data_IF_243067258142
#
_entry.id   IF_243067258142
#
_cell.length_a   1.000
_cell.length_b   1.000
_cell.length_c   1.000
_cell.angle_alpha   90.00
_cell.angle_beta   90.00
_cell.angle_gamma   90.00
#
_symmetry.space_group_name_H-M   'P 1'
#
loop_
_entity.id
_entity.type
_entity.pdbx_description
1 polymer ?
#
# COMPACT_ATOMS: atom_id res chain seq x y z
N UNK A 1 10.11 -0.32 -9.71
CA UNK A 1 9.88 0.95 -10.67
C UNK A 1 9.39 1.88 -9.76
N UNK A 2 9.41 3.22 -9.74
CA UNK A 2 8.56 3.90 -8.99
C UNK A 2 7.10 3.70 -9.45
N UNK A 3 5.90 3.50 -8.46
CA UNK A 3 4.85 4.34 -8.95
C UNK A 3 4.35 5.60 -9.25
N UNK A 4 5.01 6.42 -8.64
CA UNK A 4 4.91 7.99 -8.94
C UNK A 4 5.73 8.22 -10.35
N UNK A 5 4.81 8.66 -10.88
CA UNK A 5 5.67 8.92 -12.66
C UNK A 5 6.46 10.08 -12.52
N UNK A 6 6.36 10.89 -11.70
CA UNK A 6 7.05 12.34 -11.33
C UNK A 6 8.16 11.70 -10.30
N UNK A 7 8.23 10.73 -9.77
CA UNK A 7 10.15 10.20 -9.45
C UNK A 7 10.79 9.36 -10.52
N UNK A 8 9.86 9.23 -11.61
CA UNK A 8 10.67 8.34 -12.60
C UNK A 8 11.34 9.44 -13.32
N UNK A 9 10.36 10.64 -13.85
CA UNK A 9 10.70 11.99 -14.24
C UNK A 9 12.36 12.67 -13.79
N UNK A 10 12.26 12.68 -12.35
CA UNK A 10 13.30 13.14 -11.63
C UNK A 10 14.12 12.27 -11.51
N UNK A 11 14.62 11.41 -11.25
CA UNK A 11 15.71 9.90 -10.86
C UNK A 11 15.82 8.90 -12.11
N UNK A 12 15.21 9.32 -13.10
CA UNK A 12 15.10 7.99 -14.19
C UNK A 12 14.61 6.59 -14.13
N UNK A 13 14.85 5.79 -14.82
CA UNK A 13 14.36 4.08 -14.50
C UNK A 13 15.54 3.74 -13.66
N UNK A 14 15.51 3.54 -12.10
CA UNK A 14 16.26 3.05 -11.92
C UNK A 14 15.65 2.06 -10.27
N UNK A 15 16.35 1.01 -9.71
CA UNK A 15 15.31 0.20 -9.02
C UNK A 15 15.40 1.04 -7.26
N UNK A 16 14.15 1.58 -7.30
CA UNK A 16 14.14 2.31 -6.31
C UNK A 16 14.00 1.98 -5.07
N UNK A 17 15.07 2.01 -4.00
CA UNK A 17 15.34 1.31 -2.63
C UNK A 17 13.87 1.28 -1.82
N UNK A 18 12.81 1.84 -1.18
CA UNK A 18 11.27 2.06 -0.96
C UNK A 18 10.68 1.10 -0.83
N UNK A 19 10.83 0.57 -2.58
CA UNK A 19 9.76 -0.31 -3.01
C UNK A 19 10.38 -2.11 -2.46
N UNK A 20 11.56 -2.04 -2.18
CA UNK A 20 12.94 -2.97 -1.90
C UNK A 20 13.77 -3.36 -3.30
N UNK A 21 14.73 -3.66 -3.25
CA UNK A 21 15.76 -4.30 -4.47
C UNK A 21 16.34 -6.33 -4.20
N UNK A 22 16.15 -6.92 -5.33
CA UNK A 22 16.39 -8.23 -4.90
C UNK A 22 17.76 -8.28 -5.77
N UNK A 23 18.57 -9.11 -5.06
CA UNK A 23 20.07 -9.43 -5.74
C UNK A 23 20.08 -10.56 -5.68
N UNK A 24 20.32 -11.43 -6.50
CA UNK A 24 20.85 -12.91 -6.71
C UNK A 24 22.28 -12.92 -5.76
N UNK A 25 23.07 -14.76 -4.88
CA UNK A 25 24.08 -14.48 -4.24
C UNK A 25 24.96 -14.22 -5.28
N UNK A 26 25.25 -15.32 -6.52
CA UNK A 26 25.90 -14.58 -7.56
C UNK A 26 26.15 -12.96 -7.61
N UNK A 27 25.58 -12.25 -7.87
CA UNK A 27 25.71 -11.01 -8.30
C UNK A 27 25.90 -10.61 -7.43
N UNK A 28 25.62 -10.82 -6.07
CA UNK A 28 25.88 -9.65 -4.53
C UNK A 28 26.97 -10.04 -4.40
N UNK A 29 27.59 -11.43 -4.83
CA UNK A 29 29.45 -11.83 -4.71
C UNK A 29 30.12 -10.75 -5.50
N UNK A 30 30.30 -10.79 -6.93
CA UNK A 30 30.62 -10.11 -7.89
C UNK A 30 30.44 -8.61 -6.89
N UNK A 31 29.21 -8.07 -7.17
CA UNK A 31 29.54 -6.66 -6.47
C UNK A 31 30.24 -6.28 -5.33
N UNK A 32 30.28 -7.16 -4.42
CA UNK A 32 31.12 -7.38 -3.19
C UNK A 32 32.75 -7.42 -3.41
N UNK A 33 33.15 -7.80 -4.06
CA UNK A 33 34.56 -7.92 -4.59
C UNK A 33 35.00 -6.37 -4.30
N UNK A 34 36.47 -6.47 -3.41
CA UNK A 34 36.99 -5.72 -2.71
C UNK A 34 37.31 -4.69 -3.83
N UNK A 35 37.95 -4.79 -5.43
CA UNK A 35 37.88 -3.43 -5.94
C UNK A 35 36.53 -3.16 -6.73
N UNK A 36 35.37 -3.70 -6.73
CA UNK A 36 34.00 -3.46 -7.01
C UNK A 36 33.37 -2.39 -5.73
N UNK A 37 33.16 -2.97 -5.32
CA UNK A 37 32.75 -2.36 -4.02
C UNK A 37 33.36 -0.90 -3.39
N UNK A 38 34.78 -0.99 -3.65
CA UNK A 38 35.17 0.64 -3.26
C UNK A 38 35.04 1.10 -4.38
N UNK A 39 35.55 0.82 -6.11
CA UNK A 39 34.75 1.54 -6.74
C UNK A 39 33.29 2.22 -6.83
N UNK A 40 32.73 1.29 -6.50
CA UNK A 40 30.95 1.65 -5.91
C UNK A 40 30.44 2.89 -5.21
N UNK A 41 31.49 2.45 -3.92
CA UNK A 41 31.49 3.27 -2.48
C UNK A 41 31.89 4.77 -3.00
N UNK A 42 33.27 5.00 -4.16
CA UNK A 42 33.42 5.95 -4.25
C UNK A 42 32.65 7.03 -5.04
N UNK A 43 31.08 6.67 -5.78
CA UNK A 43 30.82 7.16 -6.63
C UNK A 43 30.07 8.88 -5.99
N UNK A 44 29.65 9.76 -6.46
CA UNK A 44 29.00 10.82 -5.80
C UNK A 44 27.92 10.75 -5.30
N UNK A 45 26.78 9.90 -5.52
CA UNK A 45 25.87 9.63 -5.04
C UNK A 45 25.68 8.82 -3.83
N UNK A 46 24.85 9.72 -2.81
CA UNK A 46 24.74 9.47 -1.41
C UNK A 46 23.34 8.56 -1.51
N UNK A 47 22.73 7.87 -2.05
CA UNK A 47 21.86 7.28 -2.15
C UNK A 47 21.53 6.21 -2.61
N UNK A 48 21.23 5.40 -1.34
CA UNK A 48 22.18 3.55 -2.00
C UNK A 48 21.41 3.12 -2.78
N UNK A 49 19.83 3.36 -3.39
CA UNK A 49 19.66 2.33 -4.62
C UNK A 49 20.28 3.13 -5.98
N UNK A 50 20.57 4.43 -5.99
CA UNK A 50 21.34 5.24 -6.80
C UNK A 50 22.42 4.36 -7.34
N UNK A 51 23.33 4.16 -5.86
CA UNK A 51 24.53 3.52 -6.01
C UNK A 51 24.75 1.78 -6.61
N UNK A 52 23.50 1.09 -6.03
CA UNK A 52 22.99 0.11 -6.62
C UNK A 52 22.81 -0.15 -8.56
N UNK A 53 22.48 0.62 -8.84
CA UNK A 53 22.02 0.93 -10.17
C UNK A 53 23.13 1.15 -10.95
N UNK A 54 23.83 2.39 -10.60
CA UNK A 54 24.98 2.55 -11.21
C UNK A 54 26.29 1.39 -10.94
N UNK A 55 26.30 1.16 -9.67
CA UNK A 55 27.68 -0.17 -9.52
C UNK A 55 26.76 -1.26 -10.35
N UNK A 56 25.98 -1.98 -10.76
CA UNK A 56 24.98 -2.56 -11.34
C UNK A 56 25.77 -2.11 -13.19
N UNK A 57 25.56 -0.82 -13.49
CA UNK A 57 25.36 -0.58 -14.99
C UNK A 57 26.94 -0.36 -15.15
N UNK A 58 27.78 -0.27 -14.23
CA UNK A 58 29.42 -0.41 -14.60
C UNK A 58 29.90 -1.64 -14.22
N UNK A 59 29.38 -2.54 -13.55
CA UNK A 59 30.56 -3.54 -12.86
C UNK A 59 29.79 -5.02 -13.32
N UNK A 60 28.68 -4.65 -13.81
CA UNK A 60 27.82 -6.31 -14.35
C UNK A 60 26.90 -5.58 -15.81
N UNK A 61 27.01 -7.07 -16.55
CA UNK A 61 25.73 -7.12 -17.58
C UNK A 61 24.13 -7.73 -17.11
N UNK A 62 24.07 -7.48 -15.95
CA UNK A 62 22.66 -7.52 -15.62
C UNK A 62 22.60 -6.56 -15.32
N UNK A 63 21.22 -6.09 -15.71
CA UNK A 63 20.25 -5.14 -15.89
C UNK A 63 18.97 -5.25 -14.70
N UNK A 64 18.37 -4.57 -14.44
CA UNK A 64 17.04 -4.19 -13.90
C UNK A 64 15.70 -4.82 -14.55
N UNK A 65 15.23 -5.59 -14.08
CA UNK A 65 13.73 -5.42 -14.08
C UNK A 65 12.75 -5.16 -12.77
N UNK A 66 11.80 -4.85 -13.34
CA UNK A 66 10.90 -4.13 -12.63
C UNK A 66 9.52 -4.96 -12.31
N UNK A 67 9.56 -5.72 -10.93
CA UNK A 67 8.26 -6.46 -10.44
C UNK A 67 7.16 -5.52 -10.26
N UNK A 68 5.74 -5.61 -10.90
CA UNK A 68 4.82 -5.20 -10.54
C UNK A 68 4.39 -4.73 -9.19
N UNK A 69 4.52 -6.00 -8.62
CA UNK A 69 4.49 -6.10 -6.72
C UNK A 69 4.68 -5.27 -5.82
N UNK A 70 6.26 -4.14 -6.30
CA UNK A 70 7.33 -3.80 -5.09
C UNK A 70 6.72 -2.38 -5.29
N UNK A 71 6.06 -2.09 -4.73
CA UNK A 71 5.26 -0.38 -4.31
C UNK A 71 6.46 0.56 -3.30
N UNK A 72 6.89 1.72 -4.18
CA UNK A 72 7.65 2.70 -3.87
C UNK A 72 6.62 3.50 -2.52
N UNK A 73 5.61 3.95 -3.42
CA UNK A 73 4.23 4.59 -2.98
C UNK A 73 4.87 5.96 -2.22
N UNK A 74 5.78 6.72 -3.19
CA UNK A 74 5.85 8.11 -3.54
C UNK A 74 4.93 9.24 -3.48
N UNK A 75 4.03 8.77 -2.71
CA UNK A 75 2.97 9.79 -2.72
C UNK A 75 2.41 10.64 -1.38
N UNK A 76 2.59 11.65 -1.55
CA UNK A 76 1.83 13.00 -0.80
C UNK A 76 0.05 13.12 -0.76
N UNK A 77 -0.06 13.76 0.01
CA UNK A 77 -1.78 13.83 0.76
C UNK A 77 -1.65 13.94 1.77
N UNK A 78 -3.36 13.59 1.91
CA UNK A 78 -3.46 13.68 3.61
C UNK A 78 -4.02 12.39 4.43
N UNK A 79 -4.53 11.98 5.17
CA UNK A 79 -4.24 10.59 6.14
C UNK A 79 -4.83 9.21 4.99
N UNK A 80 -5.45 10.03 3.91
CA UNK A 80 -5.90 8.70 3.07
C UNK A 80 -5.44 8.79 1.45
N UNK A 81 -4.61 9.21 1.84
CA UNK A 81 -3.67 9.04 0.27
C UNK A 81 -3.09 7.94 -0.19
N UNK A 82 -3.00 6.76 0.66
CA UNK A 82 -2.73 5.64 0.25
C UNK A 82 -4.31 4.78 0.25
N UNK A 83 -5.06 5.59 0.24
CA UNK A 83 -6.61 4.15 0.75
C UNK A 83 -6.83 3.46 -0.96
N UNK A 84 -6.46 4.44 -1.80
CA UNK A 84 -6.74 3.22 -3.23
C UNK A 84 -5.68 2.06 -3.69
N UNK A 85 -4.29 1.99 -3.01
CA UNK A 85 -3.47 1.46 -2.60
C UNK A 85 -4.38 0.11 -2.02
N UNK A 86 -4.42 -0.12 -0.86
CA UNK A 86 -4.45 -0.96 0.02
C UNK A 86 -6.49 -1.60 -0.71
N UNK A 87 -7.00 -0.70 -1.04
CA UNK A 87 -8.53 -1.43 -1.17
C UNK A 87 -8.08 -1.59 -2.72
N UNK A 88 -7.05 -1.72 -3.82
CA UNK A 88 -6.91 -1.95 -5.05
C UNK A 88 -7.19 -3.37 -5.17
N UNK A 89 -7.23 -4.39 -3.88
CA UNK A 89 -7.39 -5.87 -4.04
C UNK A 89 -6.04 -6.28 -4.92
N UNK A 90 -4.71 -5.47 -5.23
CA UNK A 90 -3.64 -6.10 -5.86
C UNK A 90 -2.92 -7.00 -5.04
N UNK A 91 -2.11 -7.74 -4.78
CA UNK A 91 -1.31 -8.38 -4.29
C UNK A 91 -0.28 -7.37 -4.41
N UNK A 92 0.43 -6.86 -2.78
CA UNK A 92 1.38 -6.40 -2.73
C UNK A 92 2.83 -7.37 -2.11
N UNK A 93 4.12 -7.12 -2.59
CA UNK A 93 5.12 -8.27 -1.76
C UNK A 93 5.87 -6.81 -1.24
N UNK A 94 5.38 -5.65 -1.44
CA UNK A 94 6.26 -4.75 -0.24
C UNK A 94 5.44 -3.39 -0.87
N UNK A 95 5.44 -2.79 0.83
CA UNK A 95 4.66 -1.49 0.30
C UNK A 95 5.53 -0.88 1.72
N UNK A 96 5.55 0.63 1.10
CA UNK A 96 6.47 1.77 1.34
C UNK A 96 6.00 2.63 2.28
N UNK A 97 6.85 3.32 3.37
CA UNK A 97 6.05 4.60 3.85
C UNK A 97 4.71 4.37 4.88
N UNK A 98 4.38 2.83 5.14
CA UNK A 98 3.03 2.82 5.72
C UNK A 98 2.96 3.22 7.42
N UNK A 99 4.20 3.27 7.69
CA UNK A 99 4.71 3.89 9.46
C UNK A 99 4.31 5.38 9.49
N UNK A 100 4.89 5.83 8.52
CA UNK A 100 5.17 7.80 8.61
C UNK A 100 4.13 8.24 8.07
N UNK A 101 4.08 7.62 6.28
CA UNK A 101 3.22 8.70 5.68
C UNK A 101 1.66 7.99 5.90
N UNK A 102 1.45 6.74 5.80
CA UNK A 102 0.42 6.15 5.48
C UNK A 102 0.17 5.57 6.30
N UNK A 103 -0.14 5.54 8.15
CA UNK A 103 -0.43 5.39 9.02
C UNK A 103 -1.02 4.27 9.38
N UNK A 104 -0.57 3.08 9.06
CA UNK A 104 -1.45 2.15 9.14
C UNK A 104 -0.10 0.60 9.56
N UNK A 105 -0.95 -0.16 10.92
CA UNK A 105 0.12 -0.87 11.07
C UNK A 105 0.34 -2.14 10.31
N UNK A 106 0.98 -2.30 9.18
CA UNK A 106 1.37 -3.20 8.20
C UNK A 106 1.55 -4.74 9.34
N UNK A 107 2.08 -4.95 9.84
CA UNK A 107 2.80 -6.00 10.78
C UNK A 107 1.19 -6.80 11.04
N UNK A 108 0.39 -5.84 12.03
CA UNK A 108 -0.96 -6.32 12.69
C UNK A 108 -1.58 -6.35 11.57
N UNK A 109 -1.69 -6.05 10.34
CA UNK A 109 -2.59 -6.34 8.84
C UNK A 109 -2.20 -7.34 8.45
N UNK A 110 -1.00 -8.02 8.59
CA UNK A 110 -0.59 -9.11 8.34
C UNK A 110 -1.10 -10.57 9.13
N UNK A 111 -1.37 -10.01 10.04
CA UNK A 111 -1.80 -11.44 10.95
C UNK A 111 -3.63 -12.09 10.88
N UNK A 112 -3.78 -10.97 9.39
CA UNK A 112 -4.47 -12.26 8.89
C UNK A 112 -4.50 -13.41 7.80
N UNK A 113 -2.92 -12.80 7.44
CA UNK A 113 -2.24 -14.01 6.88
C UNK A 113 -2.41 -15.43 7.24
N UNK A 114 -2.41 -15.99 8.82
CA UNK A 114 -2.65 -17.00 9.70
C UNK A 114 -4.24 -17.63 9.14
N UNK A 115 -4.91 -16.96 8.46
CA UNK A 115 -6.42 -17.46 8.81
C UNK A 115 -6.41 -17.97 6.85
N UNK A 116 -5.57 -16.94 6.10
CA UNK A 116 -5.93 -17.31 4.44
C UNK A 116 -5.09 -17.32 3.77
N UNK A 117 -3.64 -17.73 4.41
CA UNK A 117 -1.84 -17.60 3.95
C UNK A 117 -1.97 -15.88 3.43
N UNK A 118 -0.68 -15.70 2.88
CA UNK A 118 0.15 -14.49 2.40
C UNK A 118 -0.63 -13.30 1.60
N UNK A 119 -1.39 -14.44 0.58
CA UNK A 119 -2.23 -14.18 -0.53
C UNK A 119 -3.75 -13.14 -0.21
N UNK A 120 -3.69 -13.66 1.34
CA UNK A 120 -5.42 -13.24 1.41
C UNK A 120 -4.97 -11.87 2.46
N UNK A 121 -3.64 -11.68 2.66
CA UNK A 121 -2.94 -9.77 2.98
C UNK A 121 -3.64 -8.91 2.16
N UNK A 122 -4.31 -7.69 2.11
CA UNK A 122 -5.15 -6.72 1.37
C UNK A 122 -5.84 -7.34 -0.21
N UNK A 123 -5.95 -8.67 -0.07
CA UNK A 123 -7.01 -9.15 -0.42
C UNK A 123 -8.48 -8.33 -0.50
N UNK A 124 -8.91 -8.25 -1.33
CA UNK A 124 -10.40 -7.55 -1.70
C UNK A 124 -11.63 -9.05 -2.14
N UNK A 125 -12.59 -8.85 -1.14
CA UNK A 125 -13.82 -9.49 -0.95
C UNK A 125 -15.40 -8.63 -1.52
N UNK A 126 -16.00 -8.74 -2.59
CA UNK A 126 -17.42 -8.45 -2.27
C UNK A 126 -18.32 -8.85 -2.08
N UNK A 127 -18.77 -8.78 -1.00
CA UNK A 127 -20.05 -9.72 0.08
C UNK A 127 -21.47 -8.65 -0.38
N UNK A 128 -22.42 -9.28 -0.62
CA UNK A 128 -23.97 -9.09 -0.50
C UNK A 128 -24.02 -7.47 -0.14
N UNK A 129 -24.60 -6.76 -0.44
CA UNK A 129 -25.49 -5.28 0.00
C UNK A 129 -24.01 -4.58 -0.49
N UNK A 130 -23.49 -4.54 -1.31
CA UNK A 130 -22.35 -4.01 -1.92
C UNK A 130 -21.40 -3.64 -0.98
N UNK A 131 -21.12 -4.75 0.11
CA UNK A 131 -19.89 -4.39 1.01
C UNK A 131 -18.49 -4.98 0.34
N UNK A 132 -17.75 -4.40 0.70
CA UNK A 132 -16.22 -5.04 -0.09
C UNK A 132 -15.20 -4.69 1.13
N UNK A 133 -14.91 -6.02 1.18
CA UNK A 133 -13.96 -6.02 2.52
C UNK A 133 -12.33 -5.65 1.71
N UNK A 134 -11.44 -4.90 2.27
CA UNK A 134 -9.99 -5.23 1.98
C UNK A 134 -9.47 -5.36 3.03
N UNK A 135 -8.52 -6.60 2.64
CA UNK A 135 -8.26 -7.14 4.16
C UNK A 135 -7.36 -6.83 4.67
N UNK A 136 -7.72 -6.52 6.16
CA UNK A 136 -6.65 -5.80 7.44
C UNK A 136 -6.78 -4.13 7.13
N UNK A 137 -7.66 -3.93 6.08
CA UNK A 137 -7.41 -2.10 6.15
C UNK A 137 -8.51 -1.73 6.09
N UNK A 138 -9.79 -2.22 5.22
CA UNK A 138 -11.12 -1.55 5.44
C UNK A 138 -11.97 -2.05 5.50
N UNK A 139 -13.42 -1.99 5.27
CA UNK A 139 -14.44 -2.72 5.07
C UNK A 139 -15.65 -1.19 4.12
N UNK A 140 -15.92 -1.28 3.36
CA UNK A 140 -16.51 -0.24 2.30
C UNK A 140 -18.06 -0.97 2.47
N UNK A 141 -19.24 -0.02 2.62
CA UNK A 141 -19.90 -0.22 1.74
C UNK A 141 -20.53 0.97 0.77
N UNK A 142 -21.28 0.61 -0.50
CA UNK A 142 -21.22 1.67 -1.32
C UNK A 142 -22.98 1.74 -1.49
N UNK A 143 -23.68 2.61 -0.60
CA UNK A 143 -25.25 3.17 -0.69
C UNK A 143 -25.76 3.12 -1.88
N UNK A 144 -25.26 3.16 -2.82
CA UNK A 144 -25.74 3.56 -4.18
C UNK A 144 -25.41 2.37 -5.57
N UNK A 145 -24.75 1.14 -4.76
CA UNK A 145 -24.58 -0.19 -5.33
C UNK A 145 -22.96 0.03 -5.64
N UNK A 146 -22.46 -0.98 -6.27
CA UNK A 146 -20.61 -1.19 -6.98
C UNK A 146 -20.72 -2.40 -7.78
N UNK A 147 -20.23 -2.49 -9.35
CA UNK A 147 -19.93 -3.45 -9.94
C UNK A 147 -18.73 -3.59 -10.02
N UNK A 148 -18.60 -4.90 -10.31
CA UNK A 148 -17.13 -5.12 -10.36
C UNK A 148 -16.23 -4.61 -11.77
N UNK A 149 -16.59 -3.85 -12.60
CA UNK A 149 -15.87 -3.19 -13.61
C UNK A 149 -15.39 -1.86 -13.10
N UNK A 150 -16.48 -1.13 -12.07
CA UNK A 150 -15.58 -0.14 -11.46
C UNK A 150 -14.44 -0.86 -10.38
N UNK A 151 -14.53 -1.80 -9.30
CA UNK A 151 -13.61 -2.89 -8.47
C UNK A 151 -12.53 -2.74 -9.62
N UNK A 152 -12.53 -2.67 -10.72
CA UNK A 152 -11.58 -3.22 -11.52
C UNK A 152 -10.45 -2.37 -11.47
N UNK A 153 -10.89 -0.98 -11.72
CA UNK A 153 -10.09 0.45 -11.35
C UNK A 153 -10.09 0.51 -9.97
N UNK A 154 -8.39 1.26 -10.07
CA UNK A 154 -8.35 1.76 -8.38
C UNK A 154 -8.08 2.77 -8.63
N UNK A 155 -9.18 3.37 -7.20
CA UNK A 155 -9.45 4.57 -7.21
C UNK A 155 -8.66 5.65 -6.52
N UNK A 156 -8.07 6.79 -7.28
CA UNK A 156 -7.07 7.37 -7.70
C UNK A 156 -7.08 8.67 -6.05
N UNK A 157 -6.58 8.12 -5.00
CA UNK A 157 -6.63 9.00 -3.56
C UNK A 157 -5.23 9.78 -3.46
N UNK A 158 -4.50 9.91 -4.12
CA UNK A 158 -3.02 10.45 -4.34
C UNK A 158 -2.82 11.74 -5.34
N UNK A 159 -2.47 12.32 -5.78
CA UNK A 159 -2.42 13.76 -6.67
C UNK A 159 -1.09 12.98 -7.40
N UNK A 160 -1.28 13.05 -8.83
CA UNK A 160 0.02 12.77 -9.36
C UNK A 160 -0.18 11.16 -10.61
N UNK A 161 0.95 10.99 -11.61
CA UNK A 161 0.33 9.98 -12.23
C UNK A 161 1.19 9.15 -11.84
N UNK A 162 0.02 7.68 -11.93
CA UNK A 162 0.69 6.29 -11.18
C UNK A 162 0.07 5.02 -12.53
N UNK A 163 -0.84 5.77 -13.25
CA UNK A 163 -1.60 4.77 -14.39
C UNK A 163 -0.53 3.40 -14.99
N UNK A 164 0.32 4.06 -15.36
CA UNK A 164 1.28 3.32 -15.60
C UNK A 164 2.00 1.83 -15.37
N UNK A 165 1.76 1.61 -13.42
CA UNK A 165 1.76 0.57 -12.42
C UNK A 165 0.66 0.09 -12.47
N UNK A 166 -0.26 1.15 -11.81
CA UNK A 166 -1.65 1.07 -11.20
C UNK A 166 -2.96 1.19 -11.80
N UNK A 167 -3.10 1.29 -12.90
CA UNK A 167 -3.83 1.13 -14.18
C UNK A 167 -5.10 0.17 -14.26
N UNK A 168 -6.01 0.33 -14.84
CA UNK A 168 -6.97 1.69 -14.95
C UNK A 168 -7.35 2.43 -13.27
N UNK A 169 -7.21 3.75 -13.49
CA UNK A 169 -7.84 4.63 -12.38
C UNK A 169 -9.64 4.80 -12.32
N UNK A 170 -9.80 5.30 -11.32
CA UNK A 170 -11.17 5.58 -10.96
C UNK A 170 -11.04 6.92 -10.26
N UNK A 171 -12.11 8.15 -10.38
CA UNK A 171 -11.85 8.91 -9.34
C UNK A 171 -11.94 9.15 -7.72
N UNK A 172 -11.40 9.41 -6.74
CA UNK A 172 -12.25 9.01 -5.47
C UNK A 172 -13.34 9.33 -5.22
N UNK A 173 -13.72 8.87 -4.66
CA UNK A 173 -15.91 8.93 -3.80
C UNK A 173 -15.80 9.88 -2.60
N UNK A 174 -16.75 10.73 -2.47
CA UNK A 174 -16.92 10.93 -1.49
C UNK A 174 -17.29 10.04 -0.12
N UNK A 175 -17.59 10.65 0.95
CA UNK A 175 -18.76 9.79 1.93
C UNK A 175 -20.22 9.85 1.43
N UNK A 176 -20.88 10.02 0.96
CA UNK A 176 -22.25 9.87 0.26
C UNK A 176 -22.07 9.06 -0.67
N UNK A 177 -21.13 8.43 -1.19
CA UNK A 177 -20.89 7.04 -2.46
C UNK A 177 -20.05 6.06 -1.61
N UNK A 178 -19.67 6.41 -0.30
CA UNK A 178 -18.54 5.32 -0.23
C UNK A 178 -18.32 5.65 1.77
N UNK A 179 -18.98 4.47 2.19
CA UNK A 179 -19.15 4.20 4.06
C UNK A 179 -18.22 4.06 4.11
N UNK A 180 -16.80 4.04 4.59
CA UNK A 180 -15.54 3.41 5.24
C UNK A 180 -15.61 2.89 6.64
N UNK A 181 -16.00 1.81 6.85
CA UNK A 181 -15.22 1.47 8.05
C UNK A 181 -13.66 0.93 8.27
N UNK A 182 -12.86 1.87 8.85
CA UNK A 182 -11.30 1.62 9.12
C UNK A 182 -10.38 0.77 9.95
N UNK A 183 -9.94 -0.40 9.61
CA UNK A 183 -9.00 -1.23 10.67
C UNK A 183 -8.85 -0.86 12.01
N UNK A 184 -9.07 -0.90 13.13
CA UNK A 184 -8.33 -0.54 14.33
C UNK A 184 -7.39 -1.55 15.08
N UNK A 185 -7.88 -2.97 15.17
CA UNK A 185 -7.26 -4.19 15.41
C UNK A 185 -7.06 -5.29 14.80
N UNK A 186 -6.37 -6.20 14.61
CA UNK A 186 -6.43 -7.33 14.20
C UNK A 186 -5.17 -8.58 15.22
N UNK A 187 -6.10 -9.54 15.45
CA UNK A 187 -5.77 -10.27 16.49
C UNK A 187 -5.39 -11.75 16.91
N UNK A 188 -4.66 -12.46 16.64
CA UNK A 188 -4.36 -14.11 15.98
C UNK A 188 -5.61 -14.37 17.73
N UNK A 189 -6.83 -15.14 17.18
CA UNK A 189 -7.35 -16.12 18.69
C UNK A 189 -6.85 -17.71 18.53
N UNK A 190 -5.87 -17.70 19.28
CA UNK A 190 -5.18 -19.33 19.37
C UNK A 190 -5.72 -20.70 19.36
N UNK A 191 -5.57 -20.98 18.35
CA UNK A 191 -6.27 -22.42 18.26
C UNK A 191 -7.90 -21.75 17.48
N UNK A 192 -8.32 -20.95 17.11
CA UNK A 192 -9.76 -20.83 16.67
C UNK A 192 -9.77 -19.42 15.33
N UNK A 193 -8.56 -18.78 14.88
CA UNK A 193 -8.55 -18.21 14.03
C UNK A 193 -7.82 -16.46 14.12
N UNK A 194 -8.36 -15.60 13.45
CA UNK A 194 -8.54 -14.03 13.49
C UNK A 194 -9.58 -13.18 13.51
N UNK A 195 -8.84 -12.44 14.29
CA UNK A 195 -10.62 -11.60 15.09
C UNK A 195 -10.09 -9.81 14.05
N UNK A 196 -10.42 -9.24 13.84
CA UNK A 196 -10.66 -7.84 13.08
C UNK A 196 -11.63 -7.11 13.22
N UNK A 197 -11.28 -6.05 13.97
CA UNK A 197 -11.87 -4.78 14.22
C UNK A 197 -11.95 -3.47 13.79
N UNK A 198 -13.46 -3.09 12.86
CA UNK A 198 -13.69 -2.08 11.92
C UNK A 198 -14.11 -1.13 12.95
N UNK A 199 -14.01 0.34 12.27
CA UNK A 199 -14.81 1.32 13.05
C UNK A 199 -15.14 2.37 12.06
N UNK A 200 -16.35 2.92 12.29
CA UNK A 200 -16.60 4.23 10.89
C UNK A 200 -16.89 4.92 12.39
N UNK A 201 -16.34 5.95 12.56
CA UNK A 201 -16.64 6.76 13.11
C UNK A 201 -17.67 8.07 13.39
N UNK A 202 -18.54 8.79 13.45
CA UNK A 202 -19.42 9.79 13.80
C UNK A 202 -18.70 11.07 13.55
N UNK A 203 -19.41 12.19 12.45
CA UNK A 203 -18.44 13.45 12.17
C UNK A 203 -18.51 14.17 13.11
N UNK A 204 -17.29 14.51 14.39
CA UNK A 204 -17.58 15.55 14.64
C UNK A 204 -16.74 17.21 13.90
N UNK A 205 -18.12 18.09 13.74
CA UNK A 205 -18.25 19.30 13.20
C UNK A 205 -17.98 20.69 14.32
N UNK A 206 -16.99 20.59 14.73
CA UNK A 206 -16.18 22.14 15.19
C UNK A 206 -16.89 23.52 14.72
N UNK A 207 -17.63 24.38 15.36
CA UNK A 207 -18.35 25.39 14.85
C UNK A 207 -17.38 26.81 14.86
N UNK A 208 -17.23 27.92 14.28
CA UNK A 208 -16.23 29.29 14.40
C UNK A 208 -16.66 29.15 15.69
N UNK A 209 -17.25 29.12 16.68
CA UNK A 209 -17.57 29.46 18.43
C UNK A 209 -16.46 28.15 19.08
N UNK A 210 -16.07 27.42 18.23
CA UNK A 210 -15.21 26.26 19.02
C UNK A 210 -16.39 25.12 19.66
N UNK A 211 -17.52 24.96 19.38
CA UNK A 211 -18.99 23.96 19.78
C UNK A 211 -18.27 22.62 18.92
N UNK A 212 -18.08 21.79 19.61
CA UNK A 212 -18.25 20.30 18.51
C UNK A 212 -19.63 19.68 18.71
N UNK A 213 -20.38 19.52 17.56
CA UNK A 213 -21.37 19.02 16.94
C UNK A 213 -21.33 17.56 16.32
N UNK A 214 -21.59 16.68 16.82
CA UNK A 214 -21.59 14.96 16.49
C UNK A 214 -22.44 14.56 15.50
N UNK A 215 -22.38 14.45 14.29
CA UNK A 215 -23.60 13.74 13.08
C UNK A 215 -23.15 12.38 13.33
N UNK A 216 -24.54 11.69 13.14
CA UNK A 216 -24.29 10.41 13.20
C UNK A 216 -24.02 9.70 14.50
N UNK A 217 -23.53 8.34 14.28
CA UNK A 217 -23.12 7.64 15.22
C UNK A 217 -22.18 6.47 15.00
N UNK A 218 -20.99 6.61 15.88
CA UNK A 218 -19.61 5.26 16.03
C UNK A 218 -20.30 3.96 15.89
N UNK A 219 -19.76 3.46 14.47
CA UNK A 219 -19.93 1.88 14.49
C UNK A 219 -18.81 1.38 14.39
N UNK A 220 -19.04 -0.13 15.07
CA UNK A 220 -18.20 -1.23 15.12
C UNK A 220 -18.21 -2.32 14.40
N UNK A 221 -17.88 -2.46 13.80
CA UNK A 221 -17.84 -4.56 12.86
C UNK A 221 -16.69 -5.25 13.20
N UNK A 222 -17.07 -6.57 13.63
CA UNK A 222 -16.20 -7.24 13.98
C UNK A 222 -16.04 -8.64 13.17
N UNK A 223 -15.31 -9.11 12.56
CA UNK A 223 -15.08 -10.06 11.20
C UNK A 223 -14.12 -10.88 12.20
N UNK A 224 -14.86 -11.82 12.38
CA UNK A 224 -13.88 -13.42 12.61
C UNK A 224 -13.84 -14.71 11.82
N UNK A 225 -12.23 -14.43 11.14
CA UNK A 225 -11.72 -15.65 10.54
C UNK A 225 -11.75 -17.08 11.16
N UNK A 226 -12.36 -17.75 11.05
CA UNK A 226 -12.64 -19.09 11.95
C UNK A 226 -11.70 -20.66 10.98
N UNK A 227 -10.57 -20.98 11.40
CA UNK A 227 -9.85 -22.01 11.09
C UNK A 227 -9.94 -23.28 11.82
#
# INVERSE_FOLDING_TARGET
MSDNFEQIRIFGLLPFGGGGIFISLPLAARLTQPRVWQACMELPNDQGDQIVDQCLKKHSQTRTTFDPYLHQMDFRGDENVAAGYYESGRQMLSVHHWRHWYPLDMPAVAYVGKACGDEGILMRWLFEHDMVLSNGYSIVHYPKGIDTDTLYKIEQTWQGDAEHKMGPLRPALDAKHKETYRIRDTEILEGKGVRQVYTNRAERVTDKAGKVTVKGQDKVLELLWLI
#
